data_IF_415249143842
#
_entry.id   IF_415249143842
#
_cell.length_a   1.000
_cell.length_b   1.000
_cell.length_c   1.000
_cell.angle_alpha   90.00
_cell.angle_beta   90.00
_cell.angle_gamma   90.00
#
_symmetry.space_group_name_H-M   'P 1'
#
loop_
_entity.id
_entity.type
_entity.pdbx_description
1 polymer ?
#
# COMPACT_ATOMS: atom_id res chain seq x y z
N UNK A 1 4.82 19.78 -15.87
CA UNK A 1 5.28 21.06 -14.15
C UNK A 1 4.31 20.26 -13.50
N UNK A 2 2.93 19.65 -13.58
CA UNK A 2 1.87 19.42 -12.75
C UNK A 2 1.88 18.15 -11.60
N UNK A 3 2.32 17.42 -12.67
CA UNK A 3 3.07 15.48 -12.50
C UNK A 3 4.55 15.26 -12.63
N UNK A 4 5.22 15.94 -11.73
CA UNK A 4 7.41 15.49 -12.61
C UNK A 4 6.81 13.64 -11.91
N UNK A 5 6.63 12.83 -11.66
CA UNK A 5 6.76 11.41 -11.69
C UNK A 5 5.98 10.93 -12.87
N UNK A 6 5.02 11.75 -14.10
CA UNK A 6 5.03 11.50 -15.40
C UNK A 6 6.16 12.40 -16.26
N UNK A 7 6.89 12.86 -15.44
CA UNK A 7 8.33 13.07 -17.24
C UNK A 7 9.31 11.70 -16.85
N UNK A 8 9.98 12.15 -18.09
CA UNK A 8 11.25 11.17 -19.42
C UNK A 8 12.12 11.40 -17.82
N UNK A 9 12.30 10.40 -17.06
CA UNK A 9 13.89 10.29 -16.48
C UNK A 9 14.73 10.54 -17.33
N UNK A 10 15.36 11.43 -16.76
CA UNK A 10 16.82 12.34 -17.26
C UNK A 10 17.68 11.51 -17.03
N UNK A 11 18.66 11.07 -17.60
CA UNK A 11 19.82 10.58 -17.76
C UNK A 11 20.76 10.91 -17.81
N UNK A 12 21.77 10.95 -16.99
CA UNK A 12 22.91 12.07 -15.54
C UNK A 12 24.50 10.74 -16.86
N UNK A 13 25.54 11.77 -16.41
CA UNK A 13 26.62 11.15 -17.07
C UNK A 13 27.32 10.00 -16.03
N UNK A 14 26.89 10.44 -14.82
CA UNK A 14 27.09 9.20 -13.53
C UNK A 14 26.53 8.06 -13.52
N UNK A 15 25.07 7.75 -14.42
CA UNK A 15 24.22 7.11 -14.13
C UNK A 15 24.94 5.42 -14.34
N UNK A 16 25.84 5.71 -15.20
CA UNK A 16 26.40 4.18 -15.35
C UNK A 16 27.47 3.78 -14.45
N UNK A 17 28.26 5.28 -13.80
CA UNK A 17 29.27 4.67 -12.65
C UNK A 17 28.20 4.13 -11.40
N UNK A 18 26.97 4.72 -11.26
CA UNK A 18 26.65 4.32 -10.14
C UNK A 18 25.49 3.07 -10.57
N UNK A 19 24.91 2.80 -11.32
CA UNK A 19 24.51 1.35 -11.51
C UNK A 19 25.16 0.41 -12.00
N UNK A 20 26.86 0.81 -12.29
CA UNK A 20 28.26 -0.37 -11.87
C UNK A 20 28.56 -0.57 -10.31
N UNK A 21 28.13 0.61 -9.47
CA UNK A 21 28.75 0.64 -8.50
C UNK A 21 27.89 -0.13 -7.68
N UNK A 22 26.54 0.32 -7.53
CA UNK A 22 25.15 0.35 -6.99
C UNK A 22 24.14 -0.27 -7.95
N UNK A 23 24.20 -1.87 -8.21
CA UNK A 23 23.30 -2.02 -9.12
C UNK A 23 21.43 -2.25 -8.66
N UNK A 24 21.44 -2.34 -7.38
CA UNK A 24 20.20 -2.02 -6.97
C UNK A 24 20.02 -0.31 -6.71
N UNK A 25 20.61 1.30 -7.08
CA UNK A 25 20.39 1.86 -7.26
C UNK A 25 18.93 2.40 -7.85
N UNK A 26 17.73 3.20 -7.70
CA UNK A 26 16.63 3.68 -8.04
C UNK A 26 15.94 2.19 -8.34
N UNK A 27 16.44 0.90 -8.15
CA UNK A 27 15.41 -0.48 -8.28
C UNK A 27 14.34 -0.08 -6.80
N UNK A 28 13.17 -0.44 -7.24
CA UNK A 28 11.91 -0.51 -6.20
C UNK A 28 12.58 -0.90 -4.36
N UNK A 29 11.84 -1.20 -3.38
CA UNK A 29 12.30 -1.76 -2.36
C UNK A 29 12.06 -3.62 -2.21
N UNK A 30 12.77 -3.79 -1.89
CA UNK A 30 13.02 -5.61 -1.88
C UNK A 30 11.74 -6.08 -2.17
N UNK A 31 10.73 -5.78 -1.52
CA UNK A 31 10.00 -6.48 -2.03
C UNK A 31 8.76 -6.04 -3.44
N UNK A 32 8.98 -5.51 -4.02
CA UNK A 32 8.59 -4.60 -5.14
C UNK A 32 9.37 -4.98 -6.11
N UNK A 33 11.00 -5.41 -6.01
CA UNK A 33 11.93 -5.74 -7.14
C UNK A 33 11.07 -7.14 -7.82
N UNK A 34 11.06 -7.27 -9.31
CA UNK A 34 10.58 -8.52 -9.95
C UNK A 34 11.84 -9.38 -9.24
N UNK A 35 10.96 -10.79 -9.27
CA UNK A 35 12.08 -11.81 -8.89
C UNK A 35 13.01 -12.44 -10.04
N UNK A 36 14.47 -12.32 -9.74
CA UNK A 36 15.15 -12.93 -10.76
C UNK A 36 14.34 -13.94 -11.55
N UNK A 37 14.29 -14.01 -12.89
CA UNK A 37 14.21 -15.13 -13.65
C UNK A 37 15.65 -16.29 -13.20
N UNK A 38 17.12 -16.24 -14.13
CA UNK A 38 17.27 -17.19 -13.90
C UNK A 38 17.86 -17.62 -12.28
N UNK A 39 17.87 -16.94 -11.08
CA UNK A 39 17.73 -17.56 -9.89
C UNK A 39 16.30 -18.45 -9.64
N UNK A 40 15.21 -17.99 -10.43
CA UNK A 40 13.87 -18.90 -10.17
C UNK A 40 13.36 -20.07 -10.72
N UNK A 41 14.67 -20.02 -11.86
CA UNK A 41 14.56 -21.18 -12.62
C UNK A 41 15.27 -22.18 -12.56
N UNK A 42 16.84 -21.88 -12.20
CA UNK A 42 17.82 -22.40 -11.53
C UNK A 42 18.34 -22.26 -10.51
N UNK A 43 17.87 -22.04 -9.40
CA UNK A 43 18.33 -21.41 -7.96
C UNK A 43 19.69 -21.05 -8.03
N UNK A 44 20.37 -20.70 -9.04
CA UNK A 44 21.98 -20.03 -9.22
C UNK A 44 21.85 -18.92 -9.93
N UNK A 45 22.16 -17.49 -10.03
CA UNK A 45 22.25 -16.19 -10.36
C UNK A 45 23.77 -16.05 -10.61
N UNK A 46 24.13 -15.92 -11.75
CA UNK A 46 25.31 -15.49 -12.06
C UNK A 46 25.72 -14.04 -11.96
N UNK A 47 24.90 -13.07 -11.39
CA UNK A 47 24.92 -11.66 -11.01
C UNK A 47 25.45 -11.93 -9.49
N UNK A 48 25.24 -13.49 -8.51
CA UNK A 48 25.23 -13.11 -7.49
C UNK A 48 24.00 -12.32 -6.23
N UNK A 49 25.05 -11.79 -5.43
CA UNK A 49 23.97 -10.89 -4.79
C UNK A 49 24.10 -9.36 -5.10
N UNK A 50 24.86 -9.29 -6.51
CA UNK A 50 24.74 -7.78 -6.85
C UNK A 50 23.49 -8.08 -7.88
N UNK A 51 22.90 -9.16 -7.87
CA UNK A 51 21.48 -9.27 -8.72
C UNK A 51 20.46 -8.26 -8.47
N UNK A 52 20.77 -7.27 -9.48
CA UNK A 52 19.28 -5.95 -9.49
C UNK A 52 17.67 -6.26 -9.22
N UNK A 53 17.73 -8.01 -9.28
CA UNK A 53 16.28 -8.31 -8.85
C UNK A 53 16.09 -9.10 -7.76
N UNK A 54 15.33 -9.81 -7.23
CA UNK A 54 14.84 -10.10 -6.01
C UNK A 54 15.34 -11.58 -6.01
N UNK A 55 15.87 -12.83 -5.36
CA UNK A 55 16.22 -14.00 -5.25
C UNK A 55 15.29 -14.38 -4.18
N UNK A 56 14.39 -15.09 -4.55
CA UNK A 56 13.22 -15.69 -3.66
C UNK A 56 13.64 -17.02 -3.46
N UNK A 57 14.39 -18.15 -2.11
CA UNK A 57 14.21 -18.99 -2.15
C UNK A 57 13.22 -20.10 -2.68
N UNK A 58 13.72 -21.45 -3.33
CA UNK A 58 12.23 -21.61 -3.67
C UNK A 58 11.06 -22.10 -2.53
N UNK A 59 9.85 -22.68 -3.32
CA UNK A 59 8.74 -22.45 -2.05
C UNK A 59 8.81 -23.53 -1.01
N UNK A 60 9.10 -23.32 0.46
CA UNK A 60 8.75 -23.04 1.17
C UNK A 60 7.27 -23.05 1.77
N UNK A 61 6.30 -24.26 2.17
CA UNK A 61 5.39 -23.85 2.09
C UNK A 61 4.33 -22.65 2.63
N UNK A 62 3.97 -22.45 1.94
CA UNK A 62 2.70 -21.28 2.45
C UNK A 62 2.78 -20.48 3.85
N UNK A 63 2.55 -20.34 4.50
CA UNK A 63 2.27 -20.05 6.19
C UNK A 63 2.62 -18.47 6.39
N UNK A 64 4.24 -18.70 6.93
CA UNK A 64 4.82 -18.23 7.80
C UNK A 64 5.93 -17.14 7.40
N UNK A 65 6.36 -17.18 6.09
CA UNK A 65 7.64 -16.69 5.35
C UNK A 65 7.18 -15.17 4.53
N UNK A 66 6.21 -15.38 3.83
CA UNK A 66 5.88 -14.19 3.08
C UNK A 66 5.26 -13.21 4.35
N UNK A 67 4.89 -13.05 4.93
CA UNK A 67 5.03 -12.07 6.49
C UNK A 67 5.70 -11.91 6.98
N UNK A 68 6.80 -12.08 6.96
CA UNK A 68 8.39 -11.19 7.16
C UNK A 68 9.02 -10.67 6.63
N UNK A 69 8.56 -10.60 5.37
CA UNK A 69 9.17 -9.81 4.44
C UNK A 69 8.44 -8.44 4.33
N UNK A 70 7.41 -8.44 4.55
CA UNK A 70 6.33 -7.46 5.31
C UNK A 70 6.61 -6.57 6.45
N UNK A 71 7.59 -7.75 7.74
CA UNK A 71 7.57 -7.22 8.82
C UNK A 71 9.19 -6.12 8.51
N UNK A 72 9.16 -4.73 8.96
CA UNK A 72 10.54 -3.93 8.83
C UNK A 72 11.47 -4.47 9.64
N UNK A 73 12.81 -4.77 8.91
CA UNK A 73 14.18 -5.05 9.59
C UNK A 73 14.31 -3.87 10.91
N UNK A 74 14.13 -4.18 12.50
CA UNK A 74 14.72 -3.28 13.49
C UNK A 74 16.20 -2.98 13.13
N UNK A 75 17.19 -3.25 12.55
CA UNK A 75 18.17 -3.12 12.92
C UNK A 75 18.93 -2.24 11.21
N UNK A 76 17.65 -2.49 10.07
CA UNK A 76 18.25 -1.88 8.84
C UNK A 76 17.09 -0.46 9.46
N UNK A 77 16.50 -0.13 9.76
CA UNK A 77 15.91 1.17 10.62
C UNK A 77 17.16 2.34 11.06
N UNK A 78 18.23 1.15 11.51
CA UNK A 78 19.04 2.00 12.17
C UNK A 78 20.80 2.01 11.43
N UNK A 79 20.34 1.39 10.16
CA UNK A 79 21.37 1.35 9.78
C UNK A 79 22.53 0.12 9.52
N UNK A 80 22.41 -0.65 10.43
CA UNK A 80 22.64 -1.64 11.17
C UNK A 80 22.70 -2.83 10.99
N UNK A 81 21.81 -3.12 10.20
CA UNK A 81 21.62 -4.23 9.29
C UNK A 81 22.94 -5.14 8.48
N UNK A 82 23.42 -5.88 8.89
CA UNK A 82 24.86 -6.87 8.17
C UNK A 82 23.72 -7.51 7.05
N UNK A 83 22.91 -8.18 7.14
CA UNK A 83 22.15 -9.11 6.15
C UNK A 83 21.94 -8.85 4.75
N UNK A 84 22.16 -7.16 5.21
CA UNK A 84 21.45 -6.96 3.58
C UNK A 84 20.73 -7.41 2.59
N UNK A 85 20.64 -7.79 1.46
CA UNK A 85 19.53 -8.68 0.53
C UNK A 85 19.44 -9.58 1.29
N UNK A 86 20.22 -10.67 1.84
CA UNK A 86 20.12 -12.04 2.55
C UNK A 86 19.13 -11.98 3.50
N UNK A 87 18.47 -10.14 4.47
CA UNK A 87 17.49 -10.65 5.41
C UNK A 87 16.19 -10.77 5.26
N UNK A 88 16.06 -11.38 6.34
CA UNK A 88 14.56 -12.53 6.43
C UNK A 88 13.39 -11.32 6.74
N UNK A 89 13.81 -10.09 7.00
CA UNK A 89 12.97 -8.72 7.14
C UNK A 89 12.79 -7.74 6.06
N UNK A 90 11.71 -7.08 5.95
CA UNK A 90 11.54 -5.92 4.77
C UNK A 90 12.37 -4.80 5.08
N UNK A 91 13.34 -4.53 4.24
CA UNK A 91 14.65 -3.22 4.60
C UNK A 91 13.92 -2.21 3.60
N UNK A 92 12.65 -1.71 4.39
CA UNK A 92 11.83 -0.37 3.42
C UNK A 92 11.92 0.61 4.81
N UNK A 93 11.79 1.54 4.61
CA UNK A 93 11.69 2.50 5.27
C UNK A 93 9.97 2.99 4.66
N UNK A 94 8.89 2.34 5.12
CA UNK A 94 7.42 2.14 4.73
C UNK A 94 7.33 3.49 6.35
N UNK A 95 7.24 4.95 6.55
CA UNK A 95 6.31 5.39 6.97
C UNK A 95 4.85 5.29 6.94
N UNK A 96 4.50 4.68 5.73
CA UNK A 96 3.10 4.38 5.73
C UNK A 96 2.12 3.13 5.60
N UNK A 97 2.93 2.38 6.91
CA UNK A 97 2.45 1.76 7.98
C UNK A 97 2.46 1.55 9.02
N UNK A 98 3.09 2.50 9.40
CA UNK A 98 3.43 3.24 10.90
C UNK A 98 2.02 3.04 11.61
N UNK A 99 2.15 2.22 12.55
CA UNK A 99 1.24 2.03 14.04
C UNK A 99 1.24 3.37 14.09
N UNK A 100 -0.17 3.72 14.26
CA UNK A 100 -0.69 4.78 15.27
C UNK A 100 -0.65 5.03 16.25
N UNK A 101 -0.10 5.92 16.51
CA UNK A 101 0.52 6.57 18.17
C UNK A 101 -0.99 6.79 19.11
N UNK A 102 -0.72 5.77 19.66
CA UNK A 102 -2.23 5.85 20.48
C UNK A 102 -2.37 6.91 21.56
N UNK A 103 -1.23 7.48 22.31
CA UNK A 103 -0.78 8.46 22.87
C UNK A 103 -1.52 10.04 22.17
N UNK A 104 -1.11 10.38 21.22
CA UNK A 104 -1.88 11.40 20.06
C UNK A 104 -2.99 10.92 19.80
N UNK A 105 -3.71 9.71 19.53
CA UNK A 105 -4.73 9.16 18.83
C UNK A 105 -5.79 9.41 19.83
N UNK A 106 -5.56 9.30 20.98
CA UNK A 106 -6.28 9.52 22.48
C UNK A 106 -6.72 11.27 22.64
N UNK A 107 -5.51 11.83 23.26
CA UNK A 107 -5.24 12.58 24.06
C UNK A 107 -5.21 13.64 23.06
N UNK A 108 -4.60 13.70 21.65
CA UNK A 108 -4.08 14.99 21.02
C UNK A 108 -2.65 15.33 21.28
N UNK A 109 -1.84 14.69 22.27
CA UNK A 109 -0.96 15.06 22.36
C UNK A 109 0.22 14.11 22.49
N UNK A 110 1.43 14.14 22.25
CA UNK A 110 2.63 13.01 22.04
C UNK A 110 3.44 13.38 23.03
N UNK A 111 3.86 12.64 24.34
CA UNK A 111 5.04 13.38 25.01
C UNK A 111 6.60 13.28 24.26
N UNK A 112 6.58 12.29 23.50
CA UNK A 112 7.66 12.17 22.26
C UNK A 112 8.00 13.36 21.15
N UNK A 113 6.69 14.12 20.86
CA UNK A 113 6.61 15.29 20.03
C UNK A 113 6.76 14.95 18.71
N UNK A 114 7.65 15.79 18.03
CA UNK A 114 8.28 15.66 16.67
C UNK A 114 8.93 14.47 15.97
N UNK A 115 9.67 13.94 17.66
CA UNK A 115 10.20 12.82 17.65
C UNK A 115 9.75 11.52 17.79
N UNK A 116 8.19 11.61 17.85
CA UNK A 116 7.83 10.43 17.58
C UNK A 116 7.50 9.52 16.00
N UNK A 117 8.02 8.37 16.59
CA UNK A 117 8.10 7.67 15.03
C UNK A 117 6.90 7.37 14.87
N UNK A 118 5.90 7.28 15.32
CA UNK A 118 3.86 6.91 14.96
C UNK A 118 3.68 7.45 14.45
N UNK A 119 2.42 7.55 13.88
CA UNK A 119 1.66 8.20 12.59
C UNK A 119 1.14 9.34 13.90
N UNK A 120 0.96 10.77 14.18
CA UNK A 120 0.41 11.35 14.23
C UNK A 120 -1.08 11.72 13.87
N UNK A 121 -2.44 10.67 14.46
CA UNK A 121 -3.59 11.07 13.55
C UNK A 121 -4.23 11.54 14.91
N UNK A 122 -4.89 12.71 14.47
CA UNK A 122 -5.63 13.72 15.59
C UNK A 122 -6.98 12.73 16.32
N UNK A 123 -7.52 12.71 17.07
CA UNK A 123 -9.09 12.49 17.82
C UNK A 123 -9.79 12.92 16.77
N UNK A 124 -10.26 13.80 16.52
CA UNK A 124 -10.79 14.72 15.33
C UNK A 124 -10.48 14.72 13.83
N UNK A 125 -9.69 14.21 13.59
CA UNK A 125 -9.47 13.61 12.12
C UNK A 125 -10.09 12.90 11.46
N UNK A 126 -10.83 13.75 10.41
CA UNK A 126 -11.81 12.75 9.30
C UNK A 126 -11.29 11.83 9.08
N UNK A 127 -10.46 11.29 8.84
CA UNK A 127 -9.97 9.94 8.82
C UNK A 127 -10.28 9.12 9.81
N UNK A 128 -10.61 9.07 10.64
CA UNK A 128 -10.67 7.82 12.12
C UNK A 128 -11.98 7.98 11.87
N UNK A 129 -13.17 8.75 10.85
CA UNK A 129 -14.31 8.36 10.59
C UNK A 129 -14.40 7.14 9.86
N UNK A 130 -15.47 6.98 9.85
CA UNK A 130 -15.98 5.17 8.84
C UNK A 130 -16.05 5.81 7.71
N UNK A 131 -15.58 4.82 6.98
CA UNK A 131 -16.66 5.71 5.46
C UNK A 131 -17.63 5.29 4.57
N UNK A 132 -18.77 6.23 4.68
CA UNK A 132 -19.76 6.34 4.02
C UNK A 132 -19.81 5.13 3.16
N UNK A 133 -20.79 4.03 3.49
CA UNK A 133 -20.81 3.34 2.18
C UNK A 133 -21.99 4.08 1.59
N UNK A 134 -22.54 4.43 1.06
CA UNK A 134 -23.24 5.41 0.04
C UNK A 134 -22.25 6.12 -1.12
N UNK A 135 -21.01 6.95 -0.39
CA UNK A 135 -20.46 7.66 -0.74
C UNK A 135 -19.12 6.77 -1.90
N UNK A 136 -19.02 5.76 -1.37
CA UNK A 136 -18.18 4.44 -2.06
C UNK A 136 -18.85 4.24 -3.37
N UNK A 137 -20.51 3.91 -2.84
CA UNK A 137 -20.74 3.17 -4.35
C UNK A 137 -20.47 4.89 -5.23
N UNK A 138 -21.01 5.36 -4.82
CA UNK A 138 -20.41 6.89 -5.62
C UNK A 138 -21.27 8.25 -5.58
N UNK A 139 -22.40 8.10 -4.44
CA UNK A 139 -23.30 8.67 -4.43
C UNK A 139 -23.82 8.83 -2.88
N UNK A 140 -23.61 9.79 -2.36
CA UNK A 140 -24.63 9.78 -0.52
C UNK A 140 -25.39 11.01 -0.84
N UNK A 141 -26.68 10.70 -0.40
CA UNK A 141 -27.93 11.85 -0.30
C UNK A 141 -27.89 12.96 0.59
N UNK A 142 -27.06 12.78 1.64
CA UNK A 142 -26.79 13.79 2.61
C UNK A 142 -25.43 14.57 2.11
N UNK A 143 -24.78 14.19 1.10
CA UNK A 143 -23.81 15.03 0.10
C UNK A 143 -22.39 15.75 1.18
N UNK A 144 -21.94 16.55 0.82
CA UNK A 144 -20.99 17.40 2.03
C UNK A 144 -21.76 17.75 4.01
N UNK A 145 -23.15 17.29 3.73
CA UNK A 145 -23.64 17.11 4.91
C UNK A 145 -23.42 15.91 5.91
N UNK A 146 -23.07 14.90 5.27
CA UNK A 146 -22.33 13.53 5.54
C UNK A 146 -21.44 13.79 7.24
N UNK A 147 -21.92 12.72 7.98
CA UNK A 147 -20.69 12.63 8.91
C UNK A 147 -19.41 11.33 9.03
N UNK A 148 -19.81 10.90 7.95
CA UNK A 148 -19.21 10.04 7.66
C UNK A 148 -17.94 9.91 6.28
N UNK A 149 -17.28 9.40 6.22
CA UNK A 149 -15.93 9.75 5.61
C UNK A 149 -16.11 9.62 4.41
N UNK A 150 -16.22 10.62 3.06
CA UNK A 150 -16.75 10.64 1.47
C UNK A 150 -15.08 10.26 0.89
N UNK A 151 -14.90 8.63 0.84
CA UNK A 151 -13.73 8.32 -0.11
C UNK A 151 -14.04 8.21 -1.46
N UNK A 152 -13.32 9.17 -2.09
CA UNK A 152 -13.79 9.44 -3.81
C UNK A 152 -13.02 8.59 -4.42
N UNK A 153 -13.64 7.56 -5.12
CA UNK A 153 -13.10 6.78 -6.80
C UNK A 153 -12.58 7.41 -7.50
N UNK A 154 -11.38 7.28 -7.90
CA UNK A 154 -10.95 8.22 -9.05
C UNK A 154 -11.44 7.94 -10.59
N UNK A 155 -12.21 6.67 -10.48
CA UNK A 155 -13.13 6.27 -11.73
C UNK A 155 -14.28 5.82 -11.72
N UNK A 156 -15.51 5.75 -12.18
CA UNK A 156 -16.64 4.89 -12.41
C UNK A 156 -16.51 3.97 -12.56
N UNK A 157 -17.35 2.84 -12.28
CA UNK A 157 -16.93 1.23 -13.11
C UNK A 157 -17.55 1.60 -14.36
N UNK A 158 -16.50 0.95 -15.39
CA UNK A 158 -16.86 1.02 -16.89
C UNK A 158 -18.22 0.21 -17.06
N UNK A 159 -18.27 -1.18 -16.35
CA UNK A 159 -19.30 -1.71 -16.67
C UNK A 159 -21.08 -1.08 -16.14
N UNK A 160 -20.99 -0.70 -14.99
CA UNK A 160 -21.88 0.36 -14.29
C UNK A 160 -22.68 0.82 -15.40
N UNK A 161 -21.39 2.03 -15.80
CA UNK A 161 -21.91 2.64 -17.00
C UNK A 161 -21.93 2.29 -18.26
N UNK A 162 -22.07 0.92 -18.27
CA UNK A 162 -22.52 0.07 -19.52
C UNK A 162 -24.04 -0.84 -19.32
N UNK A 163 -24.54 -0.26 -18.11
CA UNK A 163 -25.49 -0.76 -17.42
C UNK A 163 -26.01 -2.18 -16.51
N UNK A 164 -24.31 -2.86 -16.45
CA UNK A 164 -24.62 -3.56 -15.81
C UNK A 164 -23.36 -3.92 -15.30
N UNK A 165 -23.43 -4.15 -13.91
CA UNK A 165 -22.03 -4.38 -13.46
C UNK A 165 -22.21 -5.89 -12.60
N UNK A 166 -21.56 -7.29 -13.20
CA UNK A 166 -21.71 -8.06 -12.01
C UNK A 166 -21.25 -8.45 -11.01
N UNK A 167 -20.20 -7.54 -10.41
CA UNK A 167 -19.25 -7.13 -9.43
C UNK A 167 -20.03 -6.42 -8.13
N UNK A 168 -21.18 -5.78 -8.13
CA UNK A 168 -21.98 -4.76 -7.54
C UNK A 168 -21.17 -4.83 -5.81
N UNK A 169 -22.28 -6.25 -5.45
CA UNK A 169 -21.54 -6.40 -4.08
C UNK A 169 -20.57 -8.03 -3.35
N UNK A 170 -19.88 -8.54 -4.51
CA UNK A 170 -19.11 -9.61 -4.34
C UNK A 170 -17.98 -9.84 -3.78
N UNK A 171 -17.41 -8.73 -3.55
CA UNK A 171 -15.88 -8.43 -3.19
C UNK A 171 -15.50 -7.90 -1.68
N UNK A 172 -14.77 -8.70 -1.02
CA UNK A 172 -14.33 -8.43 0.16
C UNK A 172 -13.88 -7.29 0.81
N UNK A 173 -14.32 -6.64 1.89
CA UNK A 173 -14.61 -5.46 2.30
C UNK A 173 -12.85 -5.10 2.34
N UNK A 174 -12.97 -3.48 2.01
CA UNK A 174 -11.35 -3.24 1.72
C UNK A 174 -10.75 -2.61 3.00
N UNK A 175 -9.35 -1.61 3.21
CA UNK A 175 -9.01 -1.85 4.55
C UNK A 175 -9.63 -1.40 5.26
N UNK A 176 -10.91 0.03 4.73
CA UNK A 176 -11.61 1.03 4.86
C UNK A 176 -12.90 -0.12 5.27
N UNK A 177 -13.17 -1.26 5.45
CA UNK A 177 -14.21 -2.31 5.61
C UNK A 177 -15.25 -2.12 4.88
N UNK A 178 -15.26 -1.29 3.41
CA UNK A 178 -16.22 -1.24 2.87
C UNK A 178 -16.37 -2.10 1.94
N UNK A 179 -17.23 -2.30 0.97
CA UNK A 179 -18.00 -3.16 0.06
C UNK A 179 -17.87 -2.56 -1.08
N UNK A 180 -17.20 -2.87 -2.04
CA UNK A 180 -17.20 -1.40 -3.29
C UNK A 180 -16.71 -2.75 -4.39
N UNK A 181 -16.58 -2.23 -5.70
CA UNK A 181 -16.92 -2.69 -6.64
C UNK A 181 -14.83 -2.59 -7.01
N UNK A 182 -14.42 -3.24 -7.83
CA UNK A 182 -12.88 -3.24 -7.78
C UNK A 182 -13.04 -2.09 -9.22
N UNK A 183 -13.59 -1.60 -10.09
CA UNK A 183 -13.42 -1.23 -11.19
C UNK A 183 -13.60 0.22 -11.48
N UNK A 184 -14.24 -0.01 -10.40
CA UNK A 184 -14.84 2.11 -9.66
C UNK A 184 -16.21 1.73 -8.89
N UNK A 185 -16.34 3.03 -8.76
CA UNK A 185 -17.65 3.47 -8.47
C UNK A 185 -18.99 3.90 -9.32
N UNK A 186 -20.00 2.91 -8.11
CA UNK A 186 -21.57 2.31 -9.21
C UNK A 186 -22.61 3.80 -8.13
N UNK A 187 -22.88 4.82 -8.92
CA UNK A 187 -23.59 5.78 -8.51
C UNK A 187 -25.05 5.61 -8.05
N UNK A 188 -25.96 4.54 -8.03
CA UNK A 188 -26.87 3.73 -8.02
C UNK A 188 -27.03 4.01 -6.50
N UNK A 189 -28.30 4.95 -5.60
CA UNK A 189 -28.63 5.05 -4.58
C UNK A 189 -29.62 4.22 -4.31
N UNK A 190 -29.76 3.13 -3.24
CA UNK A 190 -30.11 1.84 -3.00
C UNK A 190 -30.33 2.26 -1.14
N UNK A 191 -31.59 1.55 -0.57
CA UNK A 191 -31.72 1.69 0.57
C UNK A 191 -30.90 1.43 1.76
N UNK A 192 -30.97 1.35 2.78
CA UNK A 192 -30.40 1.24 3.88
C UNK A 192 -30.97 -0.56 4.19
N UNK A 193 -31.41 -0.58 3.95
CA UNK A 193 -32.39 -2.19 4.70
C UNK A 193 -31.65 -3.26 3.48
N UNK A 194 -31.26 -2.57 2.14
CA UNK A 194 -31.00 -3.32 1.18
C UNK A 194 -29.36 -2.98 1.03
N UNK A 195 -28.81 -2.78 2.12
CA UNK A 195 -27.83 -2.21 1.97
C UNK A 195 -27.11 -3.45 3.27
N UNK A 196 -27.26 -3.75 4.25
CA UNK A 196 -27.02 -5.09 5.21
C UNK A 196 -28.59 -6.22 5.29
N UNK A 197 -28.42 -6.55 4.18
CA UNK A 197 -29.75 -7.85 4.36
C UNK A 197 -29.43 -8.44 5.52
N UNK A 198 -30.48 -8.71 6.27
CA UNK A 198 -30.19 -9.95 7.09
C UNK A 198 -29.94 -11.22 6.96
N UNK A 199 -29.06 -12.11 7.61
CA UNK A 199 -28.30 -13.25 7.62
C UNK A 199 -29.56 -14.50 7.24
#
# INVERSE_FOLDING_TARGET
VLHPEKASKQQFSFDTVLNQRYPTLNKPTKLHRPICIDYGTKAHCPRGMECPDRHVPPPVPMGDRLHLQFLICKHYQRGLCKKGDACEFGHMYNLREERECKEFGRHGVCPMGESCTYLHMGPTSPLRDPACPHYTRGFCPLGPHCSLRHVKHEKPCPFYMAGFCPNGRAMPPGPDRVVGCEYGAHARWIKDEDMHPPK
#
